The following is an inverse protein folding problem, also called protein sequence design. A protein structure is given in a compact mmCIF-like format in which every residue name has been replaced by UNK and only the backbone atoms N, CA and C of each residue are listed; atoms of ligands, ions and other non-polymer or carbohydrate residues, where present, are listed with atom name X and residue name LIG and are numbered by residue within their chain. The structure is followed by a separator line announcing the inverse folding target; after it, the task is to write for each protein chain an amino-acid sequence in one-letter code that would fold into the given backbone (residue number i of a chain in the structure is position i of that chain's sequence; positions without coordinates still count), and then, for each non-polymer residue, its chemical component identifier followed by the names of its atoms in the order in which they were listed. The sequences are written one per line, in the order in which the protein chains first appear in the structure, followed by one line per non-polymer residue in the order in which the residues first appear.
data_IF_143408176540
#
_entry.id   IF_143408176540
#
_cell.length_a   1.000
_cell.length_b   1.000
_cell.length_c   1.000
_cell.angle_alpha   90.00
_cell.angle_beta   90.00
_cell.angle_gamma   90.00
#
_symmetry.space_group_name_H-M   'P 1'
#
loop_
_entity.id
_entity.type
_entity.pdbx_description
1 polymer ?
#
# COMPACT_ATOMS: atom_id res chain seq x y z
N UNK A 1 16.45 -3.70 1.67
CA UNK A 1 16.09 -2.47 2.55
C UNK A 1 16.15 -2.64 3.75
N UNK A 2 16.35 -1.77 4.31
CA UNK A 2 16.41 -1.65 6.49
C UNK A 2 15.16 -1.27 6.40
N UNK A 3 14.53 -1.58 7.72
CA UNK A 3 13.62 -1.87 8.67
C UNK A 3 13.49 0.04 8.15
N UNK A 4 14.16 0.79 8.82
CA UNK A 4 14.19 2.21 8.87
C UNK A 4 13.87 2.86 7.48
N UNK A 5 14.31 2.57 6.71
CA UNK A 5 14.01 2.99 4.98
C UNK A 5 12.47 2.63 4.87
N UNK A 6 12.10 1.61 4.93
CA UNK A 6 10.71 0.97 5.01
C UNK A 6 9.46 1.62 5.88
N UNK A 7 9.83 1.88 7.19
CA UNK A 7 9.42 3.28 8.13
C UNK A 7 8.97 4.50 7.57
N UNK A 8 10.24 5.35 7.18
CA UNK A 8 10.19 6.32 5.78
C UNK A 8 8.84 6.45 4.29
N UNK A 9 9.28 5.09 3.92
CA UNK A 9 8.18 5.04 3.08
C UNK A 9 6.70 4.93 3.50
N UNK A 10 6.84 3.99 4.42
CA UNK A 10 5.53 4.22 5.48
C UNK A 10 4.92 5.76 5.62
N UNK A 11 5.98 6.03 6.64
CA UNK A 11 5.51 7.44 6.69
C UNK A 11 5.08 8.77 5.42
N UNK A 12 5.67 8.57 4.62
CA UNK A 12 5.59 9.03 3.21
C UNK A 12 4.32 8.74 2.41
N UNK A 13 4.04 7.71 2.84
CA UNK A 13 2.28 6.81 1.87
C UNK A 13 1.49 7.48 3.03
N UNK A 14 1.81 7.56 4.00
CA UNK A 14 0.79 8.38 4.99
C UNK A 14 0.22 9.65 5.16
N UNK A 15 1.37 10.15 4.74
CA UNK A 15 1.69 12.08 4.43
C UNK A 15 0.54 11.89 2.86
N UNK A 16 1.01 11.57 2.03
CA UNK A 16 -0.08 11.20 0.74
C UNK A 16 -1.26 10.89 0.97
N UNK A 17 -1.42 9.74 1.87
CA UNK A 17 -2.37 9.65 1.98
C UNK A 17 -4.01 10.65 2.59
N UNK A 18 -3.19 11.71 3.04
CA UNK A 18 -3.97 12.82 3.70
C UNK A 18 -4.66 13.55 2.49
N UNK A 19 -3.92 14.10 1.33
CA UNK A 19 -4.37 14.98 0.31
C UNK A 19 -5.36 13.93 -0.57
N UNK A 20 -5.42 12.86 -0.40
CA UNK A 20 -6.76 11.95 -1.19
C UNK A 20 -8.10 12.11 -0.45
N UNK A 21 -9.02 12.15 -1.44
CA UNK A 21 -9.88 12.31 -0.85
C UNK A 21 -11.11 13.56 -0.42
N UNK A 22 -9.96 14.56 0.03
CA UNK A 22 -10.72 15.53 0.32
C UNK A 22 -11.87 16.49 -0.58
N UNK A 23 -12.77 16.71 0.11
CA UNK A 23 -14.21 17.43 -0.75
C UNK A 23 -13.70 18.45 -1.21
N UNK A 24 -14.35 19.10 -2.14
CA UNK A 24 -15.16 18.09 -3.57
C UNK A 24 -14.38 17.17 -4.21
N UNK A 25 -14.73 16.34 -4.10
CA UNK A 25 -13.89 15.17 -5.12
C UNK A 25 -14.29 15.63 -6.55
N UNK A 26 -12.79 16.55 -7.38
CA UNK A 26 -12.73 16.30 -8.42
C UNK A 26 -11.92 15.37 -9.38
N UNK A 27 -12.58 14.49 -10.06
CA UNK A 27 -11.41 13.71 -11.01
C UNK A 27 -10.44 13.48 -11.20
N UNK A 28 -10.22 14.86 -12.06
CA UNK A 28 -9.03 15.65 -12.24
C UNK A 28 -7.97 15.72 -11.21
N UNK A 29 -8.26 15.71 -10.18
CA UNK A 29 -7.56 16.18 -9.44
C UNK A 29 -7.11 15.26 -8.21
N UNK A 30 -8.05 14.52 -8.26
CA UNK A 30 -7.59 13.17 -7.48
C UNK A 30 -6.73 12.22 -8.59
N UNK A 31 -6.75 12.66 -9.83
CA UNK A 31 -5.94 11.90 -10.52
C UNK A 31 -4.38 12.58 -10.68
N UNK A 32 -4.42 13.52 -10.74
CA UNK A 32 -3.40 14.51 -10.32
C UNK A 32 -2.43 14.03 -9.39
N UNK A 33 -3.14 14.21 -8.15
CA UNK A 33 -2.65 13.63 -6.57
C UNK A 33 -2.08 12.34 -6.79
N UNK A 34 -3.10 11.26 -7.37
CA UNK A 34 -2.51 9.78 -7.32
C UNK A 34 -1.23 9.78 -8.23
N UNK A 35 -1.06 10.35 -9.16
CA UNK A 35 0.21 10.69 -10.47
C UNK A 35 1.37 11.20 -9.54
N UNK A 36 0.95 12.59 -8.30
CA UNK A 36 2.14 13.01 -8.06
C UNK A 36 2.57 12.01 -6.86
N UNK A 37 1.82 11.43 -6.05
CA UNK A 37 2.11 10.22 -5.22
C UNK A 37 2.99 9.36 -5.94
N UNK A 38 2.73 8.61 -6.93
CA UNK A 38 3.40 7.96 -7.73
C UNK A 38 4.95 8.13 -7.95
N UNK A 39 5.25 9.71 -8.71
CA UNK A 39 6.20 10.08 -8.78
C UNK A 39 7.47 10.26 -7.54
N UNK A 40 6.65 10.62 -6.56
CA UNK A 40 7.29 11.03 -4.77
C UNK A 40 7.59 9.34 -4.38
N UNK A 41 6.93 8.67 -4.93
CA UNK A 41 7.34 7.23 -4.59
C UNK A 41 8.38 6.88 -5.38
N UNK A 42 8.49 7.20 -7.00
CA UNK A 42 9.43 6.69 -7.48
C UNK A 42 11.00 7.25 -7.27
N UNK A 43 10.42 8.59 -7.18
CA UNK A 43 11.94 9.59 -6.59
C UNK A 43 12.33 8.82 -5.19
N UNK A 44 11.70 8.75 -4.46
CA UNK A 44 12.07 7.66 -3.12
C UNK A 44 12.39 6.47 -3.16
N UNK A 45 11.83 5.91 -4.00
CA UNK A 45 12.74 4.47 -4.35
C UNK A 45 14.05 4.80 -5.43
N UNK A 46 14.16 5.38 -6.02
CA UNK A 46 15.71 5.75 -6.80
C UNK A 46 16.64 6.15 -5.86
N UNK A 47 16.16 7.37 -4.81
CA UNK A 47 16.74 7.34 -3.70
C UNK A 47 17.89 6.52 -2.73
N UNK A 48 16.56 5.75 -2.03
CA UNK A 48 16.73 4.84 -1.39
C UNK A 48 16.89 3.52 -1.60
N UNK A 49 16.84 3.59 -2.72
CA UNK A 49 17.18 1.97 -3.39
C UNK A 49 18.41 1.57 -4.30
N UNK A 50 18.27 0.44 -4.09
CA UNK A 50 19.52 0.13 -5.49
C UNK A 50 18.63 -0.66 -6.46
N UNK A 51 18.68 0.55 -7.99
CA UNK A 51 17.93 0.30 -8.89
C UNK A 51 18.28 -0.65 -9.80
N UNK A 52 19.36 -1.13 -9.12
CA UNK A 52 19.94 -2.82 -10.10
C UNK A 52 19.22 -3.94 -9.40
N UNK A 53 18.31 -3.74 -8.20
CA UNK A 53 17.35 -4.96 -7.70
C UNK A 53 16.30 -4.82 -8.37
N UNK A 54 15.63 -5.92 -9.16
CA UNK A 54 14.44 -6.26 -9.69
C UNK A 54 13.14 -5.79 -8.76
N UNK A 55 13.53 -5.88 -7.03
CA UNK A 55 12.35 -5.68 -6.48
C UNK A 55 12.08 -4.24 -6.39
N UNK A 56 13.24 -3.27 -6.39
CA UNK A 56 12.78 -1.64 -6.77
C UNK A 56 11.92 -1.55 -7.89
N UNK A 57 11.33 -1.89 -8.68
CA UNK A 57 10.60 -1.66 -9.87
C UNK A 57 9.65 -1.78 -9.40
N UNK A 58 9.24 -2.76 -8.57
CA UNK A 58 7.88 -2.87 -8.15
C UNK A 58 7.13 -2.22 -6.92
N UNK A 59 8.46 -1.51 -6.38
CA UNK A 59 8.54 -0.70 -4.87
C UNK A 59 7.85 0.95 -4.94
N UNK A 60 7.63 1.73 -5.98
CA UNK A 60 6.39 2.58 -5.74
C UNK A 60 4.94 2.32 -5.77
N UNK A 61 4.79 1.20 -6.85
CA UNK A 61 3.63 0.65 -6.82
C UNK A 61 3.31 0.02 -5.18
N UNK A 62 3.30 -0.76 -4.75
CA UNK A 62 3.40 -1.36 -3.35
C UNK A 62 3.11 0.04 -1.90
N UNK A 63 4.17 0.95 -2.77
CA UNK A 63 4.13 2.26 -1.48
C UNK A 63 2.81 2.83 -1.82
N UNK A 64 2.33 2.84 -3.10
CA UNK A 64 1.00 3.21 -3.83
C UNK A 64 -0.29 2.65 -2.90
N UNK A 65 0.03 1.50 -2.92
CA UNK A 65 -1.41 0.18 -2.69
C UNK A 65 -1.01 0.39 -1.25
N UNK A 66 -0.01 0.62 -0.23
CA UNK A 66 -0.24 1.23 1.13
C UNK A 66 -1.00 2.38 1.23
N UNK A 67 -0.40 3.47 0.35
CA UNK A 67 -1.21 4.85 0.87
C UNK A 67 -2.69 4.68 0.35
N UNK A 68 -3.10 3.88 -0.69
CA UNK A 68 -4.71 3.89 -0.85
C UNK A 68 -5.28 3.11 0.17
N UNK A 69 -4.53 1.74 0.74
CA UNK A 69 -5.07 1.32 2.34
C UNK A 69 -5.61 2.46 3.40
N UNK A 70 -4.33 3.31 3.61
CA UNK A 70 -4.10 4.67 4.24
C UNK A 70 -5.10 5.69 3.95
N UNK A 71 -5.18 5.89 3.16
CA UNK A 71 -6.68 7.03 2.24
C UNK A 71 -7.99 6.21 2.90
N UNK A 72 -7.84 5.11 2.67
CA UNK A 72 -9.21 4.49 3.09
C UNK A 72 -9.79 5.29 4.30
N UNK A 73 -8.82 5.19 5.45
CA UNK A 73 -9.41 5.35 6.60
C UNK A 73 -9.98 7.16 6.72
N UNK A 74 -9.75 7.67 5.98
CA UNK A 74 -10.39 9.50 5.82
C UNK A 74 -11.58 9.04 4.95
N UNK A 75 -12.35 8.21 4.58
CA UNK A 75 -13.52 8.34 3.72
C UNK A 75 -14.71 8.35 4.32
N UNK A 76 -15.69 8.62 4.54
CA UNK A 76 -16.66 8.98 5.25
C UNK A 76 -17.72 8.19 4.80
N UNK A 77 -18.13 7.56 3.29
CA UNK A 77 -19.17 6.70 3.48
C UNK A 77 -18.07 5.78 2.50
N UNK A 78 -19.17 4.53 2.13
CA UNK A 78 -18.34 2.97 1.25
C UNK A 78 -17.57 2.80 1.80
N UNK A 79 -16.61 2.88 2.55
CA UNK A 79 -15.59 2.77 3.07
C UNK A 79 -14.82 1.46 3.15
N UNK A 80 -15.84 0.16 3.54
CA UNK A 80 -15.71 -1.23 3.59
C UNK A 80 -15.17 -1.70 1.89
N UNK A 81 -16.08 -1.10 0.69
CA UNK A 81 -15.55 -1.58 -0.28
C UNK A 81 -14.13 -0.63 -1.18
N UNK A 82 -14.17 0.31 -1.24
CA UNK A 82 -12.84 0.87 -1.20
C UNK A 82 -11.45 0.67 -0.61
N UNK A 83 -11.65 -0.15 0.83
CA UNK A 83 -10.67 -0.90 1.74
C UNK A 83 -10.50 -1.72 1.13
N UNK A 84 -11.24 -3.00 0.80
CA UNK A 84 -11.36 -4.08 0.03
C UNK A 84 -10.82 -3.68 -1.28
N UNK A 85 -10.87 -2.78 -2.18
CA UNK A 85 -10.26 -2.91 -3.09
C UNK A 85 -8.80 -2.46 -3.56
N UNK A 86 -8.44 -1.61 -2.62
CA UNK A 86 -7.57 -1.47 -2.04
C UNK A 86 -6.09 -2.33 -1.92
N UNK A 87 -6.57 -3.42 -1.03
CA UNK A 87 -6.10 -4.61 0.08
C UNK A 87 -5.77 -5.41 -1.10
N UNK A 88 -6.95 -5.54 -2.14
CA UNK A 88 -6.96 -6.56 -3.40
C UNK A 88 -5.65 -6.21 -4.03
N UNK A 89 -6.07 -4.82 -4.64
CA UNK A 89 -4.70 -4.46 -5.39
C UNK A 89 -3.34 -3.99 -4.70
N UNK A 90 -3.34 -4.24 -3.34
CA UNK A 90 -2.35 -4.63 -2.88
C UNK A 90 -1.67 -5.88 -3.82
N UNK A 91 -2.31 -6.78 -2.85
CA UNK A 91 -2.37 -8.24 -3.07
C UNK A 91 -1.84 -8.67 -4.63
N UNK A 92 -2.32 -7.76 -5.46
CA UNK A 92 -2.16 -8.35 -7.08
C UNK A 92 -0.59 -7.64 -6.99
N UNK A 93 -0.28 -6.22 -6.98
CA UNK A 93 1.09 -6.00 -6.77
C UNK A 93 2.13 -7.02 -6.12
N UNK A 94 1.68 -7.42 -5.33
CA UNK A 94 2.95 -8.47 -4.42
C UNK A 94 2.89 -9.97 -5.35
N UNK A 95 1.60 -10.04 -5.63
CA UNK A 95 1.62 -11.33 -6.66
C UNK A 95 2.43 -11.59 -7.87
N UNK A 96 1.66 -10.31 -8.25
CA UNK A 96 2.47 -9.75 -9.99
C UNK A 96 3.87 -9.82 -9.42
N UNK A 97 4.31 -8.49 -9.16
CA UNK A 97 5.88 -8.30 -8.60
C UNK A 97 6.99 -9.79 -8.20
N UNK A 98 5.91 -10.75 -7.24
CA UNK A 98 6.34 -11.87 -6.98
C UNK A 98 6.51 -12.52 -8.02
N UNK A 99 6.03 -12.63 -9.02
CA UNK A 99 5.92 -13.36 -10.33
C UNK A 99 7.11 -13.18 -11.03
N UNK A 100 7.46 -11.45 -11.26
CA UNK A 100 8.70 -10.90 -11.78
C UNK A 100 9.78 -11.67 -11.13
N UNK A 101 10.01 -11.14 -10.03
CA UNK A 101 10.83 -11.39 -9.16
C UNK A 101 11.58 -13.03 -9.09
N UNK A 102 10.65 -14.17 -9.06
CA UNK A 102 10.63 -15.62 -9.46
C UNK A 102 11.40 -15.62 -10.85
N UNK A 103 11.17 -14.77 -12.47
CA UNK A 103 11.52 -15.22 -13.19
C UNK A 103 13.10 -14.31 -13.21
N UNK A 104 13.62 -13.47 -12.08
CA UNK A 104 14.78 -13.42 -12.07
C UNK A 104 15.62 -14.17 -11.21
N UNK A 105 15.55 -15.27 -10.84
CA UNK A 105 15.84 -16.17 -9.97
C UNK A 105 15.71 -15.51 -8.04
N UNK A 106 14.73 -15.07 -7.86
CA UNK A 106 14.66 -14.04 -6.50
C UNK A 106 13.09 -15.38 -5.70
N UNK A 107 13.02 -15.30 -4.55
CA UNK A 107 12.63 -15.78 -3.99
C UNK A 107 11.30 -15.27 -3.68
N UNK A 108 10.00 -15.72 -3.71
CA UNK A 108 8.78 -15.41 -4.01
C UNK A 108 8.34 -14.77 -2.21
N UNK A 109 8.23 -13.60 -1.95
CA UNK A 109 7.93 -12.97 -0.38
C UNK A 109 6.13 -13.74 0.10
N UNK A 110 6.36 -15.19 0.03
CA UNK A 110 4.98 -15.93 0.47
C UNK A 110 4.50 -15.29 1.57
N UNK A 111 5.36 -14.74 3.21
CA UNK A 111 4.92 -14.86 4.13
C UNK A 111 4.04 -12.87 3.61
N UNK A 112 4.40 -12.36 3.51
CA UNK A 112 3.80 -10.88 2.95
C UNK A 112 2.70 -10.96 1.98
N UNK A 113 2.73 -11.99 1.24
CA UNK A 113 1.28 -12.61 0.04
C UNK A 113 0.32 -13.03 1.42
N UNK A 114 0.55 -13.96 2.07
CA UNK A 114 -0.01 -14.68 3.03
C UNK A 114 -0.99 -13.73 4.57
N UNK A 115 0.30 -12.99 4.72
CA UNK A 115 -0.38 -11.61 5.32
C UNK A 115 -1.48 -10.55 4.57
N UNK A 116 -1.11 -10.28 3.67
CA UNK A 116 -2.30 -9.37 2.82
C UNK A 116 -3.11 -10.20 2.56
N UNK A 117 -3.33 -11.55 2.38
CA UNK A 117 -4.26 -12.43 1.92
C UNK A 117 -5.37 -12.37 3.65
N UNK A 118 -4.64 -12.92 4.52
CA UNK A 118 -5.47 -12.75 5.41
C UNK A 118 -6.31 -11.07 5.81
N UNK A 119 -5.57 -10.05 5.59
CA UNK A 119 -6.18 -9.03 5.53
C UNK A 119 -7.15 -9.00 4.70
N UNK A 120 -7.46 -9.11 3.63
CA UNK A 120 -7.91 -8.93 2.89
C UNK A 120 -9.73 -9.72 2.86
N UNK A 121 -9.04 -11.11 3.66
CA UNK A 121 -10.51 -12.37 3.86
C UNK A 121 -10.89 -11.61 5.39
N UNK A 122 -10.20 -11.38 6.07
CA UNK A 122 -10.73 -10.36 7.73
C UNK A 122 -11.30 -9.37 7.35
N UNK A 123 -11.03 -8.55 6.35
CA UNK A 123 -12.25 -7.42 6.21
C UNK A 123 -13.16 -7.72 5.37
N UNK A 124 -13.19 -9.08 4.25
CA UNK A 124 -14.53 -9.47 3.93
C UNK A 124 -15.45 -9.61 5.01
N UNK A 125 -15.73 -10.24 6.39
CA UNK A 125 -16.15 -10.97 7.41
C UNK A 125 -16.35 -10.08 8.08
N UNK A 126 -15.86 -8.98 8.17
CA UNK A 126 -16.37 -7.38 8.74
C UNK A 126 -17.29 -6.85 8.47
N UNK A 127 -18.80 -7.31 9.42
CA UNK A 127 -19.93 -6.71 9.03
C UNK A 127 -19.77 -5.35 9.42
N UNK A 128 -19.07 -4.40 10.56
CA UNK A 128 -19.59 -2.71 10.71
C UNK A 128 -17.29 -2.48 10.89
N UNK A 129 -17.08 -1.60 10.21
CA UNK A 129 -16.00 -1.42 10.87
C UNK A 129 -15.61 -0.08 11.95
N UNK A 130 -15.87 -0.66 13.14
CA UNK A 130 -15.56 0.27 14.02
C UNK A 130 -14.03 1.26 14.16
N UNK A 131 -14.16 2.24 14.68
CA UNK A 131 -12.66 2.72 14.49
C UNK A 131 -11.63 2.09 15.40
N UNK A 132 -11.69 1.46 16.41
CA UNK A 132 -11.22 0.69 16.71
C UNK A 132 -10.57 -0.79 16.13
N UNK A 133 -11.22 -0.94 15.25
CA UNK A 133 -10.72 -2.14 14.07
C UNK A 133 -9.89 -1.54 13.48
N UNK A 134 -10.21 -0.06 12.71
CA UNK A 134 -9.37 0.68 11.57
C UNK A 134 -8.23 0.78 11.96
N UNK A 135 -7.83 1.17 13.18
CA UNK A 135 -6.53 1.64 14.35
C UNK A 135 -5.82 0.15 14.03
N UNK A 136 -6.77 -0.98 14.41
CA UNK A 136 -5.59 -2.52 14.53
C UNK A 136 -5.56 -2.63 12.87
N UNK A 137 -6.42 -2.55 12.01
CA UNK A 137 -5.72 -2.81 10.61
C UNK A 137 -4.50 -1.52 9.89
N UNK A 138 -4.77 -0.67 10.41
CA UNK A 138 -3.45 0.96 10.05
C UNK A 138 -2.18 -0.04 10.89
N UNK A 139 -2.43 -0.50 12.24
CA UNK A 139 -1.46 -1.30 12.62
C UNK A 139 -0.22 -2.06 11.94
N UNK A 140 -1.41 -3.24 11.70
CA UNK A 140 -1.57 -4.13 10.85
C UNK A 140 -0.67 -4.14 9.40
N UNK A 141 -1.48 -3.16 8.68
CA UNK A 141 -0.39 -2.90 7.24
C UNK A 141 0.62 -2.08 7.87
N UNK A 142 0.94 -1.40 8.63
CA UNK A 142 2.48 -0.67 9.30
C UNK A 142 3.38 -2.10 9.45
N UNK A 143 2.34 -3.00 10.43
CA UNK A 143 3.89 -4.22 10.53
C UNK A 143 3.90 -4.78 9.43
N UNK A 144 2.94 -5.23 8.57
CA UNK A 144 3.71 -5.80 7.16
C UNK A 144 4.34 -4.97 6.53
N UNK A 145 4.35 -4.29 6.26
CA UNK A 145 5.45 -3.29 5.28
C UNK A 145 6.88 -2.81 6.48
N UNK A 146 6.62 -3.14 7.80
CA UNK A 146 8.20 -2.25 8.46
C UNK A 146 8.70 -3.52 8.38
N UNK A 147 8.13 -4.89 8.56
CA UNK A 147 9.09 -5.99 9.08
C UNK A 147 9.44 -7.11 7.69
N UNK A 148 8.40 -7.08 6.89
CA UNK A 148 8.44 -8.06 5.33
C UNK A 148 8.94 -7.37 4.49
#
# INVERSE_FOLDING_TARGET
MTPLMNAFACLLSLAMAQFLWHRPIRLFKEAFFLFLSLVVFGFYAFLAGDMSQPMMESYPFRMLALCLCFSTTALPNKRRRYLLMAQVMWLWIEFFGGISLYYHGIDMPWTRIIAICVSVFGSTFLSRISQGMEFALMAYWIAVWVFF
#
